data_IF_199313678310
#
_entry.id   IF_199313678310
#
_cell.length_a   1.000
_cell.length_b   1.000
_cell.length_c   1.000
_cell.angle_alpha   90.00
_cell.angle_beta   90.00
_cell.angle_gamma   90.00
#
_symmetry.space_group_name_H-M   'P 1'
#
loop_
_entity.id
_entity.type
_entity.pdbx_description
1 polymer ?
#
# COMPACT_ATOMS: atom_id res chain seq x y z
N UNK A 1 -6.57 -3.57 4.04
CA UNK A 1 -6.62 -2.55 5.50
C UNK A 1 -6.16 -3.02 6.96
N UNK A 2 -5.59 -2.45 7.91
CA UNK A 2 -5.29 -3.29 9.14
C UNK A 2 -6.44 -3.08 10.22
N UNK A 3 -6.82 -1.72 10.21
CA UNK A 3 -8.06 -1.41 11.15
C UNK A 3 -9.64 -1.23 10.26
N UNK A 4 -10.20 -1.26 11.50
CA UNK A 4 -11.67 -0.88 10.66
C UNK A 4 -12.29 0.21 10.78
N UNK A 5 -11.74 1.35 12.20
CA UNK A 5 -11.89 2.52 12.02
C UNK A 5 -11.37 3.45 11.33
N UNK A 6 -11.87 4.12 10.08
CA UNK A 6 -11.37 5.09 8.99
C UNK A 6 -11.63 6.59 9.28
N UNK A 7 -11.92 6.59 10.43
CA UNK A 7 -11.64 8.14 10.92
C UNK A 7 -10.96 8.51 11.13
N UNK A 8 -9.90 9.75 11.70
CA UNK A 8 -9.06 9.86 12.57
C UNK A 8 -9.20 11.26 13.14
N UNK A 9 -10.31 12.06 13.00
CA UNK A 9 -10.94 13.48 13.05
C UNK A 9 -11.21 13.45 14.76
N UNK A 10 -11.38 12.53 15.52
CA UNK A 10 -11.60 12.87 16.95
C UNK A 10 -10.70 12.16 17.72
N UNK A 11 -10.62 12.45 19.17
CA UNK A 11 -9.59 12.17 20.13
C UNK A 11 -10.29 10.08 20.22
N UNK A 12 -11.44 10.32 20.10
CA UNK A 12 -12.63 9.33 20.66
C UNK A 12 -12.23 7.92 19.17
N UNK A 13 -11.79 8.48 17.98
CA UNK A 13 -12.16 7.57 17.03
C UNK A 13 -10.33 7.17 16.94
N UNK A 14 -9.42 8.06 17.09
CA UNK A 14 -7.79 8.00 17.47
C UNK A 14 -7.98 6.73 18.07
N UNK A 15 -8.56 7.11 19.78
CA UNK A 15 -8.17 5.52 20.45
C UNK A 15 -8.71 4.38 20.16
N UNK A 16 -9.85 4.26 19.29
CA UNK A 16 -10.51 3.17 18.94
C UNK A 16 -9.52 2.46 17.56
N UNK A 17 -9.04 3.68 16.66
CA UNK A 17 -7.73 3.23 15.82
C UNK A 17 -6.47 2.50 16.26
N UNK A 18 -6.06 3.32 17.47
CA UNK A 18 -5.09 2.75 18.70
C UNK A 18 -5.28 0.95 18.77
N UNK A 19 -6.22 0.82 19.31
CA UNK A 19 -6.83 -0.50 19.92
C UNK A 19 -7.33 -1.61 18.87
N UNK A 20 -7.26 -0.82 17.36
CA UNK A 20 -7.87 -1.79 16.67
C UNK A 20 -5.88 -2.01 16.11
N UNK A 21 -5.20 -0.95 15.71
CA UNK A 21 -3.43 -1.67 15.41
C UNK A 21 -3.17 -3.02 16.73
N UNK A 22 -3.55 -2.48 18.14
CA UNK A 22 -3.29 -3.18 19.09
C UNK A 22 -3.59 -4.62 18.88
N UNK A 23 -4.72 -4.67 18.65
CA UNK A 23 -5.42 -6.05 18.18
C UNK A 23 -5.18 -6.73 16.95
N UNK A 24 -4.73 -6.02 15.62
CA UNK A 24 -3.56 -6.59 14.99
C UNK A 24 -2.45 -6.85 15.12
N UNK A 25 -1.85 -6.21 15.51
CA UNK A 25 -0.29 -6.53 16.38
C UNK A 25 -0.64 -7.66 17.39
N UNK A 26 -1.37 -7.98 17.77
CA UNK A 26 -1.29 -9.00 18.88
C UNK A 26 -0.76 -10.56 18.95
N UNK A 27 -1.03 -11.03 18.12
CA UNK A 27 -0.76 -12.18 17.58
C UNK A 27 0.60 -12.37 17.90
N UNK A 28 1.21 -13.84 18.27
CA UNK A 28 3.03 -14.18 19.16
C UNK A 28 3.38 -13.76 17.88
N UNK A 29 3.01 -14.50 16.43
CA UNK A 29 3.14 -14.32 15.08
C UNK A 29 4.51 -13.31 15.15
N UNK A 30 3.89 -12.22 15.20
CA UNK A 30 4.41 -11.25 14.88
C UNK A 30 5.29 -10.32 15.44
N UNK A 31 5.95 -10.94 16.29
CA UNK A 31 6.80 -10.80 17.65
C UNK A 31 8.24 -11.00 16.56
N UNK A 32 8.17 -12.30 15.62
CA UNK A 32 9.59 -13.39 15.69
C UNK A 32 9.26 -13.18 13.59
N UNK A 33 8.27 -12.85 13.16
CA UNK A 33 8.45 -12.36 11.38
C UNK A 33 8.17 -10.88 10.92
N UNK A 34 8.80 -10.41 10.24
CA UNK A 34 8.95 -9.01 9.74
C UNK A 34 7.27 -9.00 9.43
N UNK A 35 7.14 -8.23 9.07
CA UNK A 35 5.46 -7.83 8.77
C UNK A 35 5.70 -6.79 7.38
N UNK A 36 4.65 -6.55 6.15
CA UNK A 36 5.26 -5.64 5.55
C UNK A 36 3.75 -5.53 5.14
N UNK A 37 2.70 -4.42 5.73
CA UNK A 37 1.31 -4.12 5.56
C UNK A 37 1.06 -3.03 4.44
N UNK A 38 0.53 -3.34 3.64
CA UNK A 38 -0.51 -2.92 2.47
C UNK A 38 -1.39 -1.64 2.96
N UNK A 39 -0.75 -0.55 2.89
CA UNK A 39 -2.40 0.51 2.98
C UNK A 39 -3.52 0.64 2.56
N UNK A 40 -4.56 0.28 3.62
CA UNK A 40 -5.75 -0.06 3.13
C UNK A 40 -6.61 1.61 3.04
N UNK A 41 -7.67 1.91 2.87
CA UNK A 41 -8.62 3.18 2.65
C UNK A 41 -8.95 3.33 4.19
N UNK A 42 -9.06 2.82 5.24
CA UNK A 42 -8.92 2.63 6.39
C UNK A 42 -8.02 3.56 7.60
N UNK A 43 -7.12 3.16 6.68
CA UNK A 43 -5.76 3.41 7.14
C UNK A 43 -5.55 4.65 6.89
N UNK A 44 -5.76 5.55 5.66
CA UNK A 44 -5.09 6.75 4.92
C UNK A 44 -5.57 7.72 5.76
N UNK A 45 -6.31 8.32 6.89
CA UNK A 45 -6.43 9.36 7.46
C UNK A 45 -5.19 9.24 8.52
N UNK A 46 -4.90 10.11 8.95
CA UNK A 46 -3.84 10.34 10.09
C UNK A 46 -2.68 9.62 9.80
N UNK A 47 -1.61 9.75 10.77
CA UNK A 47 -0.31 8.85 10.48
C UNK A 47 -0.28 7.76 11.43
N UNK A 48 -1.08 7.12 12.20
CA UNK A 48 -1.24 6.36 12.56
C UNK A 48 -0.66 4.98 12.30
N UNK A 49 -0.53 4.54 10.89
CA UNK A 49 -0.12 3.52 10.18
C UNK A 49 1.56 3.86 10.00
N UNK A 50 2.01 5.23 9.96
CA UNK A 50 3.46 5.19 9.73
C UNK A 50 4.03 4.81 11.05
N UNK A 51 3.27 5.36 12.20
CA UNK A 51 3.84 5.21 13.54
C UNK A 51 4.07 3.55 13.74
N UNK A 52 3.14 2.35 13.39
CA UNK A 52 2.65 1.12 13.58
C UNK A 52 3.62 0.16 12.80
N UNK A 53 4.16 1.08 10.76
CA UNK A 53 4.73 0.28 10.16
C UNK A 53 6.05 1.06 9.81
N UNK A 54 7.12 0.77 10.01
CA UNK A 54 8.38 0.74 9.20
C UNK A 54 8.81 0.02 8.12
N UNK A 55 8.16 0.80 7.04
CA UNK A 55 8.15 0.33 5.66
C UNK A 55 9.84 0.72 5.13
N UNK A 56 10.10 -0.45 4.42
CA UNK A 56 11.58 -0.22 3.77
C UNK A 56 11.55 0.41 2.47
N UNK A 57 12.71 0.82 2.42
CA UNK A 57 12.69 1.38 0.86
C UNK A 57 11.76 2.29 0.44
N UNK A 58 10.58 3.53 1.45
CA UNK A 58 10.18 4.47 1.07
C UNK A 58 10.74 5.41 0.40
N UNK A 59 9.29 6.05 -0.46
CA UNK A 59 9.94 7.80 -1.29
C UNK A 59 8.62 8.58 -0.31
N UNK A 60 9.11 9.57 0.10
CA UNK A 60 7.75 10.35 0.66
C UNK A 60 7.14 10.86 -0.11
N UNK A 61 8.36 11.30 -1.46
CA UNK A 61 7.80 11.82 -2.80
C UNK A 61 7.17 11.34 -3.65
N UNK A 62 6.86 10.13 -3.24
CA UNK A 62 6.64 9.00 -4.89
C UNK A 62 5.33 8.23 -4.31
N UNK A 63 3.84 8.26 -4.60
CA UNK A 63 2.70 7.08 -4.32
C UNK A 63 2.32 7.99 -2.70
N UNK A 64 2.48 9.18 -2.60
CA UNK A 64 2.46 9.39 -1.10
C UNK A 64 1.27 9.97 -0.35
N UNK A 65 0.55 9.29 0.39
CA UNK A 65 -0.50 10.16 1.61
C UNK A 65 0.13 10.89 3.10
N UNK A 66 -0.54 11.37 3.37
CA UNK A 66 -0.91 11.64 4.75
C UNK A 66 -0.27 10.35 6.04
N UNK A 67 -1.17 9.09 5.38
CA UNK A 67 -0.15 8.11 5.93
C UNK A 67 0.28 7.31 5.75
N UNK A 68 1.16 7.42 4.62
CA UNK A 68 2.61 6.70 3.76
C UNK A 68 2.18 6.78 2.48
N UNK A 69 3.48 6.15 1.60
CA UNK A 69 3.61 5.94 0.68
C UNK A 69 3.87 4.49 -0.39
N UNK A 70 4.13 4.63 -1.08
CA UNK A 70 4.71 3.48 -1.80
C UNK A 70 6.22 2.90 -1.54
N UNK A 71 6.43 1.22 -1.33
CA UNK A 71 7.58 0.65 -0.66
C UNK A 71 7.86 -0.61 -1.34
N UNK A 72 8.69 -1.13 -1.39
CA UNK A 72 9.19 -2.39 -1.68
C UNK A 72 10.05 -3.54 -0.91
N UNK A 73 10.28 -4.28 -0.77
CA UNK A 73 11.50 -5.45 -0.94
C UNK A 73 11.70 -6.78 -1.05
N UNK A 74 12.73 -6.92 -0.87
CA UNK A 74 12.84 -8.95 -1.29
C UNK A 74 13.11 -9.65 -0.23
N UNK A 75 12.51 -10.68 -0.67
CA UNK A 75 12.29 -11.96 -0.04
C UNK A 75 12.99 -13.03 -1.33
N UNK A 76 14.74 -13.61 -0.70
CA UNK A 76 15.36 -13.75 -2.17
C UNK A 76 15.06 -13.41 -3.26
N UNK A 77 15.15 -14.11 -4.36
CA UNK A 77 15.04 -13.89 -5.58
C UNK A 77 13.11 -12.46 -6.27
N UNK A 78 12.56 -12.78 -5.57
CA UNK A 78 11.59 -11.91 -5.59
C UNK A 78 11.34 -10.44 -4.78
N UNK A 79 11.14 -9.46 -5.92
CA UNK A 79 11.02 -8.14 -5.43
C UNK A 79 9.20 -7.92 -5.18
N UNK A 80 8.86 -7.53 -3.97
CA UNK A 80 7.49 -6.79 -3.57
C UNK A 80 7.58 -5.76 -3.93
N UNK A 81 6.19 -4.81 -4.32
CA UNK A 81 6.56 -3.67 -4.68
C UNK A 81 5.24 -3.41 -4.01
N UNK A 82 4.84 -2.48 -2.93
CA UNK A 82 3.42 -2.64 -2.38
C UNK A 82 3.30 -0.78 -2.57
N UNK A 83 1.82 -0.75 -3.46
CA UNK A 83 1.53 0.86 -3.68
C UNK A 83 0.30 1.19 -2.81
N UNK A 84 0.52 2.36 -2.34
CA UNK A 84 -0.44 3.57 -1.52
C UNK A 84 -1.89 3.34 -3.29
N UNK A 85 -2.61 2.71 -2.67
CA UNK A 85 -3.45 2.94 -3.58
C UNK A 85 -4.15 4.08 -3.15
N UNK A 86 -4.30 4.86 -2.28
CA UNK A 86 -5.29 5.88 -1.36
C UNK A 86 -4.52 7.54 -2.36
N UNK A 87 -3.35 7.33 -2.81
CA UNK A 87 -2.79 8.22 -3.66
C UNK A 87 -3.25 7.82 -5.07
N UNK A 88 -3.50 8.87 -6.08
CA UNK A 88 -4.21 8.41 -7.76
C UNK A 88 -3.33 9.23 -8.27
N UNK A 89 -2.08 9.36 -8.61
CA UNK A 89 -0.96 9.88 -9.24
C UNK A 89 -0.40 8.15 -10.11
N UNK A 90 -0.78 8.49 -10.60
CA UNK A 90 0.25 7.16 -11.64
C UNK A 90 1.95 7.76 -12.35
N UNK A 91 1.76 8.47 -12.50
CA UNK A 91 3.10 9.17 -12.64
C UNK A 91 3.88 8.83 -11.60
N UNK A 92 3.58 8.99 -10.35
CA UNK A 92 4.56 8.59 -8.88
C UNK A 92 4.68 7.25 -9.16
N UNK A 93 3.53 6.20 -9.13
CA UNK A 93 3.51 5.13 -8.50
C UNK A 93 4.25 4.15 -10.17
N UNK A 94 4.68 4.55 -11.28
CA UNK A 94 5.27 4.40 -12.26
C UNK A 94 6.53 4.59 -11.93
N UNK A 95 6.77 5.74 -11.60
CA UNK A 95 8.67 6.38 -11.33
C UNK A 95 8.82 4.82 -9.85
N UNK A 96 8.24 5.05 -9.14
CA UNK A 96 8.58 4.46 -7.96
C UNK A 96 8.56 3.13 -8.28
N UNK A 97 7.97 2.09 -9.24
CA UNK A 97 8.29 1.08 -9.75
C UNK A 97 9.04 0.85 -10.29
N UNK A 98 9.79 2.01 -11.18
CA UNK A 98 10.66 2.29 -12.23
C UNK A 98 11.99 1.44 -11.31
N UNK A 99 11.99 2.72 -10.42
CA UNK A 99 13.38 2.92 -9.25
C UNK A 99 13.12 1.57 -8.45
N UNK A 100 12.25 0.99 -7.84
CA UNK A 100 12.35 -0.44 -7.33
C UNK A 100 12.92 -1.42 -8.27
N UNK A 101 12.34 -1.52 -9.59
CA UNK A 101 13.21 -2.56 -10.33
C UNK A 101 14.77 -2.23 -11.32
N UNK A 102 14.72 -1.23 -10.99
CA UNK A 102 16.63 -0.76 -11.75
C UNK A 102 17.09 -0.87 -10.11
N UNK A 103 16.69 -1.10 -8.79
CA UNK A 103 17.55 -1.28 -7.81
C UNK A 103 17.77 -2.68 -7.37
N UNK A 104 17.03 -3.75 -8.14
CA UNK A 104 16.70 -4.75 -7.82
C UNK A 104 17.14 -5.62 -9.26
N UNK A 105 17.71 -5.39 -9.90
CA UNK A 105 18.55 -6.39 -11.07
C UNK A 105 18.34 -7.49 -11.27
N UNK A 106 18.45 -8.36 -10.16
CA UNK A 106 18.86 -9.74 -10.02
C UNK A 106 17.40 -10.54 -9.57
N UNK A 107 16.45 -9.79 -9.06
CA UNK A 107 15.12 -10.16 -8.98
C UNK A 107 14.41 -10.84 -10.26
N UNK A 108 14.13 -12.15 -9.87
CA UNK A 108 13.68 -12.91 -11.14
C UNK A 108 12.07 -12.82 -11.32
N UNK A 109 11.14 -12.31 -10.03
CA UNK A 109 9.97 -12.47 -10.21
C UNK A 109 9.48 -11.01 -9.57
N UNK A 110 8.99 -10.05 -9.72
CA UNK A 110 8.02 -8.96 -9.47
C UNK A 110 6.64 -9.23 -9.22
N UNK A 111 6.57 -9.08 -8.15
CA UNK A 111 4.83 -8.83 -7.59
C UNK A 111 4.46 -7.72 -6.88
N UNK A 112 3.57 -6.84 -7.35
CA UNK A 112 3.09 -5.99 -7.28
C UNK A 112 1.89 -5.74 -6.24
N UNK A 113 1.41 -5.24 -5.12
CA UNK A 113 0.44 -5.63 -4.26
C UNK A 113 -0.18 -4.15 -3.76
N UNK A 114 -1.79 -3.74 -3.91
CA UNK A 114 -2.06 -2.91 -3.42
C UNK A 114 -3.90 -3.20 -3.15
N UNK A 115 -4.49 -2.52 -1.86
CA UNK A 115 -5.31 -3.03 -2.03
C UNK A 115 -6.31 -2.83 -2.20
N UNK A 116 -6.96 -1.55 -3.05
CA UNK A 116 -7.70 -1.14 -3.99
C UNK A 116 -8.07 -2.13 -5.14
N UNK A 117 -9.09 -3.21 -5.28
CA UNK A 117 -9.06 -4.00 -6.28
C UNK A 117 -9.25 -3.17 -7.79
N UNK A 118 -8.69 -4.28 -9.13
CA UNK A 118 -8.65 -3.50 -10.39
C UNK A 118 -9.95 -4.06 -11.02
N UNK A 119 -10.63 -5.09 -10.45
CA UNK A 119 -12.04 -5.65 -11.60
C UNK A 119 -13.16 -5.47 -10.68
N UNK A 120 -13.29 -4.81 -9.62
CA UNK A 120 -14.26 -4.97 -8.67
C UNK A 120 -15.27 -5.86 -8.66
N UNK A 121 -14.97 -6.49 -7.37
CA UNK A 121 -15.29 -7.88 -6.91
C UNK A 121 -16.18 -7.57 -5.28
N UNK A 122 -16.34 -6.39 -5.43
CA UNK A 122 -16.79 -5.81 -3.73
C UNK A 122 -17.73 -4.88 -4.22
N UNK A 123 -19.06 -4.48 -3.47
CA UNK A 123 -20.02 -3.66 -3.41
C UNK A 123 -19.55 -2.66 -2.38
N UNK A 124 -19.92 -1.21 -2.18
CA UNK A 124 -20.27 -0.91 -3.35
C UNK A 124 -18.74 0.00 -4.04
N UNK A 125 -17.88 -0.65 -4.14
CA UNK A 125 -16.42 -0.49 -4.90
C UNK A 125 -16.48 -0.61 -6.15
N UNK A 126 -16.95 -1.68 -6.59
CA UNK A 126 -16.93 -2.18 -7.90
C UNK A 126 -17.08 -1.70 -9.01
N UNK A 127 -17.51 -0.60 -8.97
CA UNK A 127 -17.74 0.44 -10.13
C UNK A 127 -17.44 1.30 -10.45
N UNK A 128 -16.73 2.37 -9.64
CA UNK A 128 -16.17 3.28 -9.60
C UNK A 128 -14.65 3.55 -9.60
N UNK A 129 -13.89 2.95 -8.51
CA UNK A 129 -12.60 2.78 -7.63
C UNK A 129 -12.06 1.62 -8.69
N UNK A 130 -12.56 0.08 -9.22
CA UNK A 130 -12.11 -0.80 -10.09
C UNK A 130 -11.33 -0.10 -11.49
N UNK A 131 -12.68 0.82 -12.06
CA UNK A 131 -12.32 1.61 -13.16
C UNK A 131 -11.48 2.34 -13.17
N UNK A 132 -11.40 3.39 -12.47
CA UNK A 132 -10.50 4.29 -11.67
C UNK A 132 -8.68 3.28 -11.40
N UNK A 133 -8.78 2.92 -10.96
CA UNK A 133 -7.48 1.94 -10.88
C UNK A 133 -7.41 0.94 -12.14
N UNK A 134 -7.34 0.36 -12.46
CA UNK A 134 -7.08 -0.38 -13.76
C UNK A 134 -6.24 1.10 -14.93
N UNK A 135 -7.35 2.07 -14.50
CA UNK A 135 -6.44 3.43 -15.33
C UNK A 135 -4.82 3.95 -14.23
N UNK A 136 -5.18 4.04 -13.59
CA UNK A 136 -4.03 4.41 -12.41
C UNK A 136 -2.74 3.08 -12.92
N UNK A 137 -3.01 2.04 -12.13
CA UNK A 137 -2.40 0.73 -12.17
C UNK A 137 -2.06 -0.21 -13.58
N UNK A 138 -2.63 0.18 -14.56
CA UNK A 138 -2.65 -0.87 -15.77
C UNK A 138 -1.37 -0.43 -15.98
N UNK A 139 -0.02 -1.49 -16.55
CA UNK A 139 0.89 -0.80 -17.64
C UNK A 139 0.23 -0.40 -18.70
N UNK A 140 0.87 0.77 -19.22
CA UNK A 140 0.64 1.73 -20.46
C UNK A 140 1.23 0.39 -21.42
N UNK A 141 -0.02 0.23 -22.04
CA UNK A 141 -0.36 -0.48 -23.43
C UNK A 141 1.48 -0.43 -23.87
N UNK A 142 2.24 -1.68 -23.53
CA UNK A 142 3.34 -1.28 -24.60
C UNK A 142 3.30 -1.40 -26.28
N UNK A 143 2.70 -0.61 -26.89
CA UNK A 143 3.04 0.07 -28.29
C UNK A 143 4.39 -0.94 -28.77
N UNK A 144 4.33 -1.62 -29.15
CA UNK A 144 5.72 -2.79 -29.81
C UNK A 144 5.74 -1.86 -31.15
N UNK A 145 6.42 -0.69 -31.63
CA UNK A 145 7.10 -0.33 -32.20
C UNK A 145 7.72 -1.17 -33.10
#
# INVERSE_FOLDING_TARGET
>A
DQINESNAGSEETKKTRESEYAGYLYPSVFRSLPIAATIGNHDKDGSDYTAHFNNPNSDDNLGSTGAGCDFYFNNGNVLFISLNSNNRNQAEHREFMKKAVASNPDAAWKVVVFHSDIYGSGQPHADTDATTNRIIFAPPAVNSS
#
